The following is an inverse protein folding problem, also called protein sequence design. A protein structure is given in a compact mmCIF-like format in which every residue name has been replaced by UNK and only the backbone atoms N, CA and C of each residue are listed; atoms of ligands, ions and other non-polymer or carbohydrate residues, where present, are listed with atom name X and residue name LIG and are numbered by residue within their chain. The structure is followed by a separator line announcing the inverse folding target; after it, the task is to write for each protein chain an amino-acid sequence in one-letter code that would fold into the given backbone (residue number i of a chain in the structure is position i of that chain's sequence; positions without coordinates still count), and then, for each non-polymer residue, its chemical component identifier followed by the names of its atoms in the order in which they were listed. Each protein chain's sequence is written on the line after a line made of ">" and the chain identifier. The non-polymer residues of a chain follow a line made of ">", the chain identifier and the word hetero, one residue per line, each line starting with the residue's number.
data_IF_914533805789
#
_entry.id   IF_914533805789
#
_cell.length_a   1.000
_cell.length_b   1.000
_cell.length_c   1.000
_cell.angle_alpha   90.00
_cell.angle_beta   90.00
_cell.angle_gamma   90.00
#
_symmetry.space_group_name_H-M   'P 1'
#
loop_
_entity.id
_entity.type
_entity.pdbx_description
1 polymer ?
#
# COMPACT_ATOMS: atom_id res chain seq x y z
N UNK A 1 -87.81 -35.50 -15.01
CA UNK A 1 -88.03 -34.46 -14.06
C UNK A 1 -86.54 -33.81 -13.11
N UNK A 2 -86.73 -32.48 -13.40
CA UNK A 2 -85.78 -31.65 -12.36
C UNK A 2 -84.60 -30.79 -13.04
N UNK A 3 -84.32 -30.04 -13.45
CA UNK A 3 -83.71 -28.83 -13.97
C UNK A 3 -82.71 -28.56 -12.93
N UNK A 4 -81.24 -28.48 -13.17
CA UNK A 4 -79.98 -27.89 -12.19
C UNK A 4 -79.07 -26.73 -13.49
N UNK A 5 -79.61 -25.28 -12.87
CA UNK A 5 -78.77 -24.58 -13.53
C UNK A 5 -76.95 -24.54 -13.74
N UNK A 6 -76.59 -24.80 -14.32
CA UNK A 6 -75.07 -24.58 -14.08
C UNK A 6 -74.91 -22.64 -14.24
N UNK A 7 -74.58 -21.78 -13.75
CA UNK A 7 -73.55 -20.63 -13.05
C UNK A 7 -72.66 -20.33 -13.57
N UNK A 8 -72.01 -19.60 -15.32
CA UNK A 8 -70.67 -19.44 -15.76
C UNK A 8 -70.12 -18.46 -14.75
N UNK A 9 -69.10 -18.21 -13.87
CA UNK A 9 -68.54 -17.18 -12.98
C UNK A 9 -67.94 -16.48 -14.45
N UNK A 10 -67.74 -15.96 -14.47
CA UNK A 10 -66.50 -14.85 -15.01
C UNK A 10 -65.52 -14.47 -14.21
N UNK A 11 -64.14 -15.05 -14.28
CA UNK A 11 -62.81 -14.46 -13.54
C UNK A 11 -62.30 -13.23 -14.17
N UNK A 12 -62.68 -11.92 -13.77
CA UNK A 12 -62.03 -11.06 -14.05
C UNK A 12 -60.43 -10.98 -13.49
N UNK A 13 -59.41 -11.13 -13.72
CA UNK A 13 -58.36 -10.45 -13.50
C UNK A 13 -57.65 -9.39 -13.73
N UNK A 14 -57.63 -8.79 -12.67
CA UNK A 14 -56.75 -7.36 -12.90
C UNK A 14 -55.47 -7.24 -13.29
N UNK A 15 -55.32 -6.77 -14.76
CA UNK A 15 -54.42 -6.11 -15.37
C UNK A 15 -53.28 -5.63 -14.14
N UNK A 16 -53.15 -4.69 -12.99
CA UNK A 16 -52.51 -4.83 -12.20
C UNK A 16 -51.18 -4.66 -11.67
N UNK A 17 -51.14 -5.73 -11.90
CA UNK A 17 -50.08 -6.70 -11.04
C UNK A 17 -48.60 -7.27 -12.35
N UNK A 18 -48.90 -7.35 -13.01
CA UNK A 18 -48.00 -7.20 -14.62
C UNK A 18 -46.85 -6.32 -14.40
N UNK A 19 -46.94 -4.63 -13.76
CA UNK A 19 -45.92 -3.76 -14.39
C UNK A 19 -45.08 -3.93 -13.19
N UNK A 20 -44.63 -4.79 -11.94
CA UNK A 20 -43.93 -4.49 -10.69
C UNK A 20 -43.05 -5.58 -10.86
N UNK A 21 -43.33 -6.89 -11.84
CA UNK A 21 -42.14 -7.58 -12.17
C UNK A 21 -41.20 -7.16 -13.12
N UNK A 22 -41.46 -6.23 -13.83
CA UNK A 22 -40.20 -5.63 -14.98
C UNK A 22 -39.08 -4.76 -14.30
N UNK A 23 -39.38 -3.72 -13.00
CA UNK A 23 -38.75 -3.22 -12.48
C UNK A 23 -37.74 -3.81 -12.02
N UNK A 24 -37.79 -4.79 -11.49
CA UNK A 24 -37.20 -5.85 -10.31
C UNK A 24 -35.70 -6.50 -10.96
N UNK A 25 -36.19 -6.96 -12.44
CA UNK A 25 -34.76 -7.30 -13.48
C UNK A 25 -33.93 -6.61 -13.90
N UNK A 26 -34.33 -5.22 -14.22
CA UNK A 26 -33.60 -4.09 -14.71
C UNK A 26 -32.41 -3.87 -13.78
N UNK A 27 -32.88 -3.37 -12.49
CA UNK A 27 -32.04 -3.31 -11.27
C UNK A 27 -31.10 -4.38 -11.03
N UNK A 28 -31.11 -5.79 -11.26
CA UNK A 28 -30.23 -6.94 -10.94
C UNK A 28 -29.26 -6.81 -11.82
N UNK A 29 -29.51 -6.03 -13.00
CA UNK A 29 -28.15 -5.74 -14.03
C UNK A 29 -27.30 -5.37 -13.99
N UNK A 30 -27.48 -3.69 -13.15
CA UNK A 30 -26.88 -2.84 -12.75
C UNK A 30 -25.41 -3.10 -11.54
N UNK A 31 -25.46 -4.74 -11.25
CA UNK A 31 -24.85 -4.69 -10.14
C UNK A 31 -23.69 -5.23 -10.78
N UNK A 32 -23.15 -5.97 -12.23
CA UNK A 32 -22.12 -6.32 -12.23
C UNK A 32 -21.15 -5.13 -12.90
N UNK A 33 -20.70 -4.00 -12.40
CA UNK A 33 -19.80 -3.35 -12.89
C UNK A 33 -18.93 -4.25 -12.25
N UNK A 34 -18.31 -5.04 -13.24
CA UNK A 34 -17.10 -5.97 -12.52
C UNK A 34 -15.70 -5.30 -12.15
N UNK A 35 -15.57 -5.37 -10.82
CA UNK A 35 -14.08 -4.95 -10.50
C UNK A 35 -13.23 -5.73 -11.18
N UNK A 36 -12.33 -4.47 -11.73
CA UNK A 36 -10.93 -4.84 -12.22
C UNK A 36 -10.19 -5.45 -11.70
N UNK A 37 -10.15 -6.72 -11.60
CA UNK A 37 -9.25 -7.30 -11.27
C UNK A 37 -7.90 -7.51 -11.35
N UNK A 38 -6.98 -7.01 -10.82
CA UNK A 38 -5.30 -6.78 -10.99
C UNK A 38 -4.78 -8.56 -11.55
N UNK A 39 -4.65 -8.31 -13.38
CA UNK A 39 -3.87 -8.80 -14.20
C UNK A 39 -3.01 -10.25 -13.55
N UNK A 40 -2.44 -9.64 -12.51
CA UNK A 40 -1.19 -9.94 -12.34
C UNK A 40 -1.17 -10.20 -10.79
N UNK A 41 -0.54 -11.05 -9.98
CA UNK A 41 -0.36 -10.84 -8.60
C UNK A 41 1.39 -11.64 -9.02
N UNK A 42 1.69 -10.54 -7.75
CA UNK A 42 3.43 -10.74 -7.25
C UNK A 42 3.19 -10.70 -5.84
N UNK A 43 4.14 -12.21 -5.54
CA UNK A 43 4.50 -13.01 -3.87
C UNK A 43 6.04 -13.31 -3.76
N UNK A 44 6.78 -12.85 -2.80
CA UNK A 44 6.37 -11.69 -1.77
C UNK A 44 6.88 -10.71 -2.16
N UNK A 45 6.02 -9.42 -2.26
CA UNK A 45 6.18 -7.65 -2.48
C UNK A 45 7.78 -7.46 -1.94
N UNK A 46 7.65 -8.34 -0.22
CA UNK A 46 9.22 -7.90 0.18
C UNK A 46 9.99 -9.25 0.52
N UNK A 47 11.29 -9.01 0.65
CA UNK A 47 12.45 -10.42 0.61
C UNK A 47 13.34 -9.51 1.25
N UNK A 48 13.59 -10.05 2.73
CA UNK A 48 14.67 -9.91 3.72
C UNK A 48 15.40 -10.78 3.95
N UNK A 49 16.87 -10.97 3.44
CA UNK A 49 17.81 -11.95 4.10
C UNK A 49 19.03 -11.46 4.20
N UNK A 50 19.52 -12.57 5.22
CA UNK A 50 20.87 -12.02 5.01
C UNK A 50 21.85 -13.00 4.78
N UNK A 51 23.21 -12.57 3.89
CA UNK A 51 24.16 -13.27 3.72
C UNK A 51 24.43 -14.12 4.60
N UNK A 52 24.34 -15.64 3.91
CA UNK A 52 25.87 -16.39 4.12
C UNK A 52 26.75 -16.31 3.30
N UNK A 53 28.20 -16.07 3.99
CA UNK A 53 29.42 -16.30 2.89
C UNK A 53 29.12 -15.45 1.67
N UNK A 54 28.59 -13.87 2.30
CA UNK A 54 28.37 -12.77 1.48
C UNK A 54 27.24 -13.36 0.00
N UNK A 55 26.25 -14.28 0.35
CA UNK A 55 25.58 -14.60 -0.99
C UNK A 55 24.40 -14.50 -0.24
N UNK A 56 22.91 -14.31 -1.40
CA UNK A 56 21.93 -14.46 -0.41
C UNK A 56 20.88 -14.97 -1.74
N UNK A 57 19.99 -15.33 -1.90
CA UNK A 57 18.92 -15.62 -2.76
C UNK A 57 17.58 -15.65 -2.36
N UNK A 58 16.85 -15.10 -3.42
CA UNK A 58 15.05 -14.81 -3.17
C UNK A 58 14.49 -15.46 -4.35
N UNK A 59 13.06 -15.54 -4.16
CA UNK A 59 12.37 -15.90 -5.56
C UNK A 59 11.08 -15.10 -5.68
N UNK A 60 10.60 -15.10 -6.64
CA UNK A 60 9.25 -13.74 -6.63
C UNK A 60 8.62 -14.69 -7.44
N UNK A 61 7.27 -14.73 -7.34
CA UNK A 61 6.59 -15.75 -7.85
C UNK A 61 5.19 -14.58 -8.34
N UNK A 62 5.35 -14.41 -9.82
CA UNK A 62 4.20 -14.30 -10.70
C UNK A 62 3.01 -15.09 -11.28
N UNK A 63 1.79 -14.26 -10.64
CA UNK A 63 0.79 -15.06 -10.91
C UNK A 63 0.17 -14.62 -11.45
N UNK A 64 -0.67 -14.79 -13.00
CA UNK A 64 -1.49 -14.27 -14.13
C UNK A 64 -2.78 -14.73 -13.43
N UNK A 65 -3.34 -13.83 -13.00
CA UNK A 65 -5.17 -14.06 -12.61
C UNK A 65 -6.17 -13.64 -13.69
N UNK A 66 -5.71 -12.78 -14.78
CA UNK A 66 -6.54 -12.61 -15.88
C UNK A 66 -7.09 -14.16 -17.10
N UNK A 67 -8.09 -13.85 -17.92
CA UNK A 67 -8.19 -15.42 -19.10
C UNK A 67 -6.89 -15.38 -20.28
N UNK A 68 -5.98 -13.80 -20.08
CA UNK A 68 -5.11 -13.93 -20.99
C UNK A 68 -3.84 -13.97 -20.86
N UNK A 69 -2.80 -14.31 -21.88
CA UNK A 69 -1.34 -14.49 -21.86
C UNK A 69 -0.97 -13.28 -20.83
N UNK A 70 -0.06 -13.26 -20.01
CA UNK A 70 0.44 -12.14 -19.47
C UNK A 70 1.82 -12.19 -20.02
N UNK A 71 2.42 -10.82 -20.98
CA UNK A 71 3.86 -10.79 -20.92
C UNK A 71 4.57 -9.50 -20.43
N UNK A 72 5.53 -9.58 -19.78
CA UNK A 72 6.39 -8.34 -18.91
C UNK A 72 7.58 -8.91 -18.99
N UNK A 73 8.23 -7.85 -19.00
CA UNK A 73 9.99 -7.32 -18.32
C UNK A 73 9.89 -7.46 -16.81
N UNK A 74 11.23 -8.34 -16.67
CA UNK A 74 11.50 -7.83 -15.42
C UNK A 74 12.85 -7.20 -15.23
N UNK A 75 13.16 -6.17 -14.27
CA UNK A 75 13.94 -5.09 -14.12
C UNK A 75 14.21 -4.57 -12.89
N UNK A 76 15.56 -3.77 -12.53
CA UNK A 76 16.06 -3.55 -11.28
C UNK A 76 16.58 -2.01 -11.19
N UNK A 77 15.37 -1.50 -10.33
CA UNK A 77 15.95 0.00 -9.64
C UNK A 77 16.58 0.36 -8.22
N UNK A 78 17.49 1.25 -8.65
CA UNK A 78 17.67 1.28 -7.19
C UNK A 78 16.65 2.70 -6.11
N UNK A 79 16.62 2.40 -4.95
CA UNK A 79 15.48 3.13 -4.25
C UNK A 79 15.69 3.63 -2.91
N UNK A 80 14.85 4.51 -2.51
CA UNK A 80 14.64 5.00 -1.39
C UNK A 80 13.25 4.89 -0.94
N UNK A 81 13.18 5.36 0.61
CA UNK A 81 11.94 5.83 1.04
C UNK A 81 12.09 7.60 1.27
N UNK A 82 11.34 8.36 0.40
CA UNK A 82 11.74 9.85 0.75
C UNK A 82 10.43 9.95 2.01
N UNK A 83 10.66 11.18 3.18
CA UNK A 83 9.70 11.28 4.11
C UNK A 83 8.21 11.62 3.39
N UNK A 84 8.27 12.20 2.96
CA UNK A 84 6.58 12.25 2.65
C UNK A 84 5.78 12.15 1.24
N UNK A 85 6.64 11.73 0.22
CA UNK A 85 6.45 10.92 -0.66
C UNK A 85 6.10 9.53 -1.09
N UNK A 86 7.20 8.85 0.27
CA UNK A 86 6.85 7.20 -0.23
C UNK A 86 8.17 6.94 -1.24
N UNK A 87 7.86 5.82 -2.22
CA UNK A 87 8.54 5.27 -2.61
C UNK A 87 9.35 6.21 -3.58
N UNK A 88 10.37 6.54 -3.75
CA UNK A 88 11.86 7.20 -4.52
C UNK A 88 12.64 6.15 -5.35
N UNK A 89 12.70 6.45 -6.65
CA UNK A 89 13.73 5.58 -7.67
C UNK A 89 14.76 6.61 -7.34
N UNK A 90 15.99 6.09 -7.56
CA UNK A 90 17.18 6.71 -7.13
C UNK A 90 18.12 6.22 -8.83
N UNK A 91 19.04 7.17 -9.08
CA UNK A 91 19.86 6.35 -10.20
C UNK A 91 20.89 5.75 -10.26
N UNK A 92 21.71 5.89 -8.60
CA UNK A 92 22.57 5.37 -7.70
C UNK A 92 22.25 5.66 -6.30
N UNK A 93 22.43 4.78 -5.47
CA UNK A 93 22.63 4.83 -4.16
C UNK A 93 23.94 3.98 -3.30
N UNK A 94 24.92 4.65 -2.13
CA UNK A 94 25.64 3.60 -1.66
C UNK A 94 24.94 2.11 -1.05
N UNK A 95 23.67 2.28 -0.83
CA UNK A 95 23.20 0.86 -0.48
C UNK A 95 22.40 0.31 -1.96
N UNK A 96 22.89 0.63 -3.04
CA UNK A 96 22.05 -0.67 -4.30
C UNK A 96 22.89 -1.63 -4.12
N UNK A 97 21.74 -2.34 -4.26
CA UNK A 97 21.66 -4.08 -4.92
C UNK A 97 22.73 -4.28 -6.12
N UNK A 98 22.22 -3.89 -7.36
CA UNK A 98 21.98 -3.77 -8.51
C UNK A 98 23.71 -4.52 -9.22
N UNK A 99 24.50 -3.87 -8.58
CA UNK A 99 25.76 -4.36 -9.07
C UNK A 99 26.13 -5.24 -8.87
N UNK A 100 25.32 -6.10 -7.66
CA UNK A 100 25.98 -7.14 -7.21
C UNK A 100 24.66 -8.14 -7.20
N UNK A 101 23.62 -7.94 -8.20
CA UNK A 101 22.29 -8.62 -8.62
C UNK A 101 22.00 -9.41 -9.68
N UNK A 102 22.18 -10.58 -9.50
CA UNK A 102 21.67 -11.92 -11.02
C UNK A 102 20.21 -12.11 -11.09
N UNK A 103 19.70 -11.38 -12.09
CA UNK A 103 18.12 -12.56 -11.78
C UNK A 103 17.81 -12.74 -13.04
N UNK A 104 16.43 -14.15 -13.04
CA UNK A 104 16.15 -14.43 -14.21
C UNK A 104 15.10 -14.94 -14.09
N UNK A 105 14.15 -15.04 -14.80
CA UNK A 105 14.42 -14.46 -16.49
C UNK A 105 13.75 -13.00 -15.91
N UNK A 106 14.30 -12.48 -17.09
CA UNK A 106 14.68 -10.76 -18.03
C UNK A 106 12.88 -10.37 -18.74
N UNK A 107 12.61 -11.34 -19.14
CA UNK A 107 10.91 -11.24 -19.53
C UNK A 107 10.68 -12.45 -19.25
N UNK A 108 9.15 -12.52 -19.30
CA UNK A 108 8.53 -13.95 -19.51
C UNK A 108 7.32 -13.89 -19.82
N UNK A 109 7.13 -15.17 -20.53
CA UNK A 109 5.18 -15.15 -20.53
C UNK A 109 4.96 -15.99 -19.45
N UNK A 110 3.31 -15.66 -19.24
CA UNK A 110 2.58 -16.32 -17.86
C UNK A 110 1.77 -16.35 -19.01
N UNK A 111 1.11 -17.86 -18.83
CA UNK A 111 -0.43 -18.20 -19.00
C UNK A 111 -1.13 -18.21 -18.50
N UNK A 112 -2.22 -17.61 -18.78
CA UNK A 112 -3.80 -17.97 -17.93
C UNK A 112 -3.99 -18.87 -16.60
N UNK A 113 -4.26 -18.10 -15.92
CA UNK A 113 -4.22 -19.05 -14.55
C UNK A 113 -2.71 -19.84 -13.82
N UNK A 114 -1.99 -19.15 -14.20
CA UNK A 114 -0.30 -20.01 -14.00
C UNK A 114 0.91 -19.39 -13.30
N UNK A 115 1.31 -19.54 -12.49
CA UNK A 115 2.56 -19.00 -11.93
C UNK A 115 4.18 -19.14 -12.78
N UNK A 116 4.86 -17.97 -12.99
CA UNK A 116 6.36 -17.74 -13.15
C UNK A 116 7.28 -17.40 -12.05
N UNK A 117 8.26 -18.33 -12.10
CA UNK A 117 9.20 -17.54 -10.94
C UNK A 117 10.48 -16.46 -11.11
N UNK A 118 10.91 -15.43 -10.60
CA UNK A 118 11.75 -14.61 -10.94
C UNK A 118 12.90 -15.31 -9.95
N UNK A 119 13.93 -15.89 -10.38
CA UNK A 119 15.20 -16.15 -8.90
C UNK A 119 16.11 -15.27 -8.92
N UNK A 120 16.77 -14.69 -7.71
CA UNK A 120 17.51 -13.33 -7.45
C UNK A 120 18.82 -14.38 -6.81
N UNK A 121 19.72 -13.64 -7.16
CA UNK A 121 21.47 -14.18 -7.00
C UNK A 121 21.98 -12.85 -6.28
N UNK A 122 22.23 -12.50 -5.16
CA UNK A 122 22.89 -11.26 -4.79
C UNK A 122 24.38 -11.93 -4.26
N UNK A 123 25.23 -11.54 -4.51
CA UNK A 123 26.67 -11.97 -4.37
C UNK A 123 27.60 -10.27 -3.67
N UNK A 124 27.78 -10.57 -2.49
CA UNK A 124 28.69 -9.30 -2.49
C UNK A 124 30.23 -9.30 -1.90
N UNK A 125 30.80 -8.59 -2.12
CA UNK A 125 32.12 -8.72 -2.07
C UNK A 125 32.45 -8.38 -0.79
N UNK A 126 33.36 -9.12 -0.37
CA UNK A 126 33.93 -8.82 0.81
C UNK A 126 34.04 -8.13 1.27
N UNK A 127 35.00 -6.74 0.67
CA UNK A 127 35.37 -5.15 0.56
C UNK A 127 34.40 -4.15 1.77
N UNK A 128 33.31 -4.99 1.10
CA UNK A 128 31.94 -3.96 1.51
C UNK A 128 31.98 -4.12 2.76
N UNK A 129 31.06 -2.88 3.52
CA UNK A 129 30.93 -2.96 4.84
C UNK A 129 29.82 -3.61 5.57
N UNK A 130 29.51 -4.24 6.56
CA UNK A 130 28.38 -4.29 7.10
C UNK A 130 27.18 -3.20 6.79
N UNK A 131 26.07 -3.76 6.55
CA UNK A 131 25.18 -2.78 5.95
C UNK A 131 23.72 -3.49 5.49
N UNK A 132 22.52 -2.73 5.07
CA UNK A 132 22.01 -3.69 3.93
C UNK A 132 22.13 -2.70 2.58
N UNK A 133 22.27 -3.75 1.67
CA UNK A 133 21.94 -3.63 0.34
C UNK A 133 20.53 -3.60 -0.17
N UNK A 134 19.97 -2.66 -1.13
CA UNK A 134 18.36 -3.49 -1.57
C UNK A 134 18.63 -2.74 -2.96
N UNK A 135 17.28 -2.90 -3.41
CA UNK A 135 16.53 -2.91 -4.99
C UNK A 135 15.52 -2.99 -5.14
N UNK A 136 14.68 -2.60 -5.82
CA UNK A 136 13.24 -2.89 -6.22
C UNK A 136 13.55 -3.74 -7.64
N UNK A 137 12.94 -4.87 -7.73
CA UNK A 137 12.60 -5.76 -8.70
C UNK A 137 11.14 -5.12 -9.76
N UNK A 138 10.94 -4.82 -9.97
CA UNK A 138 9.87 -4.34 -11.40
C UNK A 138 9.29 -5.61 -12.23
N UNK A 139 8.32 -5.64 -12.22
CA UNK A 139 7.33 -6.40 -13.40
C UNK A 139 6.47 -5.91 -14.12
N UNK A 140 6.89 -5.42 -15.45
CA UNK A 140 6.20 -4.19 -16.10
C UNK A 140 5.57 -5.10 -17.18
N UNK A 141 4.34 -4.75 -17.59
CA UNK A 141 3.69 -5.63 -18.86
C UNK A 141 4.49 -5.14 -20.16
N UNK A 142 3.98 -5.66 -21.37
CA UNK A 142 4.91 -5.51 -21.79
C UNK A 142 4.11 -4.74 -23.45
N UNK A 143 2.68 -4.92 -23.00
CA UNK A 143 1.52 -4.10 -23.94
C UNK A 143 0.69 -3.29 -22.70
N UNK A 144 0.46 -2.10 -22.85
CA UNK A 144 -0.01 -0.89 -21.81
C UNK A 144 -1.35 -1.86 -21.76
N UNK A 145 -2.16 -1.68 -20.54
CA UNK A 145 -3.84 -1.72 -20.67
C UNK A 145 -4.70 0.11 -21.07
N UNK A 146 -5.59 -0.79 -22.13
CA UNK A 146 -6.22 0.61 -22.94
C UNK A 146 -7.54 0.84 -21.79
N UNK A 147 -7.54 2.05 -21.37
CA UNK A 147 -9.02 2.44 -20.70
C UNK A 147 -9.89 3.54 -21.97
N UNK A 148 -11.05 3.07 -22.58
CA UNK A 148 -11.98 4.10 -22.60
C UNK A 148 -12.81 4.77 -21.54
N UNK A 149 -12.86 6.39 -21.49
CA UNK A 149 -13.52 6.73 -20.42
C UNK A 149 -14.99 6.72 -21.03
N UNK A 150 -16.03 7.38 -20.84
CA UNK A 150 -17.63 7.57 -20.92
C UNK A 150 -17.57 8.60 -22.25
N UNK A 151 -16.40 9.49 -22.35
CA UNK A 151 -16.67 10.69 -22.99
C UNK A 151 -15.37 9.87 -24.59
N UNK A 152 -15.64 8.61 -24.74
CA UNK A 152 -14.79 8.40 -25.68
C UNK A 152 -12.73 8.48 -26.10
N UNK A 153 -12.43 8.81 -24.83
CA UNK A 153 -10.75 9.35 -24.90
C UNK A 153 -10.13 7.77 -24.30
N UNK A 154 -9.33 7.70 -24.97
CA UNK A 154 -8.40 6.62 -25.23
C UNK A 154 -7.21 6.65 -24.34
N UNK A 155 -6.97 6.35 -23.20
CA UNK A 155 -6.04 5.99 -22.33
C UNK A 155 -5.09 4.87 -21.81
N UNK A 156 -4.09 4.91 -22.50
CA UNK A 156 -3.12 4.03 -22.66
C UNK A 156 -2.38 3.91 -21.08
N UNK A 157 -2.15 3.07 -19.91
CA UNK A 157 -2.04 2.56 -18.80
C UNK A 157 -0.78 1.70 -18.75
N UNK A 158 0.34 1.64 -18.12
CA UNK A 158 1.36 1.13 -18.14
C UNK A 158 1.28 0.79 -16.18
N UNK A 159 1.35 -0.07 -15.81
CA UNK A 159 1.50 -0.28 -14.31
C UNK A 159 2.22 -1.67 -13.91
N UNK A 160 3.32 -1.00 -13.46
CA UNK A 160 4.34 -1.98 -13.27
C UNK A 160 4.30 -1.84 -11.28
N UNK A 161 4.52 -3.76 -11.28
CA UNK A 161 4.60 -4.10 -9.74
C UNK A 161 6.00 -4.30 -9.07
N UNK A 162 6.63 -3.67 -8.32
CA UNK A 162 7.91 -4.12 -7.75
C UNK A 162 7.76 -4.73 -6.35
N UNK A 163 8.92 -5.78 -6.03
CA UNK A 163 9.06 -6.41 -5.32
C UNK A 163 10.54 -6.11 -4.61
N UNK A 164 10.10 -5.47 -3.38
CA UNK A 164 11.82 -4.91 -2.91
C UNK A 164 12.51 -5.96 -1.86
N UNK A 165 13.75 -6.37 -2.42
CA UNK A 165 14.72 -7.22 -2.46
C UNK A 165 15.56 -6.48 -1.30
N UNK A 166 15.66 -6.85 -0.01
CA UNK A 166 17.06 -6.51 1.07
C UNK A 166 18.04 -7.14 1.30
N UNK A 167 18.96 -6.78 1.44
CA UNK A 167 20.29 -7.89 1.89
C UNK A 167 20.90 -7.43 3.07
N UNK A 168 20.99 -8.23 3.89
CA UNK A 168 21.81 -7.63 4.84
C UNK A 168 23.31 -8.51 5.22
N UNK A 169 24.07 -7.53 4.97
CA UNK A 169 25.46 -8.40 5.28
C UNK A 169 26.22 -7.97 6.69
N UNK A 170 26.13 -9.22 7.39
CA UNK A 170 26.77 -8.86 8.95
C UNK A 170 25.71 -8.67 10.09
N UNK A 171 25.76 -8.41 11.04
CA UNK A 171 24.66 -8.44 12.02
C UNK A 171 24.04 -6.85 12.40
N UNK A 172 23.39 -6.25 11.02
CA UNK A 172 22.66 -4.83 11.10
C UNK A 172 21.30 -5.21 11.68
N UNK A 173 20.86 -4.25 12.23
CA UNK A 173 19.66 -3.76 12.73
C UNK A 173 18.86 -2.56 12.50
N UNK A 174 17.80 -2.16 12.77
CA UNK A 174 17.21 -0.91 12.71
C UNK A 174 17.16 -0.85 14.12
N UNK A 175 17.43 1.07 14.00
CA UNK A 175 17.33 1.50 15.32
C UNK A 175 16.41 2.77 14.96
N UNK A 176 15.18 2.35 15.37
CA UNK A 176 14.14 3.54 15.52
C UNK A 176 14.13 4.41 16.67
N UNK A 177 13.27 5.72 16.51
CA UNK A 177 13.07 7.02 16.89
C UNK A 177 11.97 7.39 16.57
N UNK A 178 11.02 7.71 17.55
CA UNK A 178 9.68 8.65 17.32
C UNK A 178 10.04 9.98 17.35
N UNK A 179 10.40 11.11 16.65
CA UNK A 179 11.00 12.20 16.45
C UNK A 179 9.47 13.14 16.98
N UNK A 180 8.48 13.34 16.37
CA UNK A 180 7.66 14.48 16.61
C UNK A 180 5.99 14.18 15.95
N UNK A 181 5.10 14.63 15.99
CA UNK A 181 3.89 14.56 15.73
C UNK A 181 3.15 15.50 15.54
N UNK A 182 2.36 16.08 14.34
CA UNK A 182 2.13 17.20 13.56
C UNK A 182 0.65 16.63 12.85
N UNK A 183 -0.34 17.63 12.56
CA UNK A 183 -1.50 17.67 12.28
C UNK A 183 -1.56 18.04 10.57
N UNK A 184 -1.95 17.69 9.78
CA UNK A 184 -2.15 18.04 8.38
C UNK A 184 -3.43 18.74 8.35
N UNK A 185 -3.50 19.67 8.54
CA UNK A 185 -5.19 20.28 8.76
C UNK A 185 -5.76 19.73 7.05
N UNK A 186 -5.08 20.30 5.66
CA UNK A 186 -5.55 20.03 4.48
C UNK A 186 -5.72 18.77 4.03
N UNK A 187 -4.85 18.17 4.76
CA UNK A 187 -4.99 16.49 4.32
C UNK A 187 -6.03 15.54 5.82
N UNK A 188 -6.14 16.17 6.51
CA UNK A 188 -7.09 15.67 7.81
C UNK A 188 -6.45 14.76 8.26
N UNK A 189 -5.26 14.68 8.31
CA UNK A 189 -4.00 13.71 8.83
C UNK A 189 -3.01 13.40 9.93
N UNK A 190 -2.93 13.01 10.81
CA UNK A 190 -1.89 12.48 11.96
C UNK A 190 -0.96 11.83 11.33
N UNK A 191 0.19 12.76 11.31
CA UNK A 191 1.77 12.79 10.66
C UNK A 191 2.68 12.27 11.60
N UNK A 192 2.98 11.59 11.95
CA UNK A 192 3.80 10.74 12.73
C UNK A 192 5.70 10.66 11.88
N UNK A 193 6.16 11.53 12.61
CA UNK A 193 7.78 11.81 12.20
C UNK A 193 8.57 10.20 13.23
N UNK A 194 9.21 9.42 12.40
CA UNK A 194 9.67 8.32 12.63
C UNK A 194 11.36 8.03 12.03
N UNK A 195 12.19 7.96 13.15
CA UNK A 195 13.38 7.94 12.16
C UNK A 195 14.14 6.98 12.56
N UNK A 196 14.85 6.54 11.69
CA UNK A 196 15.97 4.96 11.54
C UNK A 196 17.57 5.63 11.48
N UNK A 197 18.15 5.65 12.42
CA UNK A 197 19.42 5.71 12.66
C UNK A 197 20.48 4.32 12.19
N UNK A 198 19.58 3.38 12.08
CA UNK A 198 20.36 2.14 11.91
C UNK A 198 21.23 1.75 11.05
N UNK A 199 21.56 0.52 10.95
CA UNK A 199 21.93 -0.18 9.00
C UNK A 199 21.10 -1.02 8.77
N UNK A 200 19.80 -0.80 9.26
CA UNK A 200 18.76 -1.94 8.37
C UNK A 200 17.59 -1.45 8.54
N UNK A 201 16.76 -1.56 7.34
CA UNK A 201 15.47 -1.08 7.01
C UNK A 201 14.46 -1.78 8.35
N UNK A 202 13.34 -0.90 8.23
CA UNK A 202 12.08 -1.54 9.37
C UNK A 202 10.94 -1.41 8.77
N UNK A 203 10.45 -2.53 8.94
CA UNK A 203 8.77 -2.40 8.23
C UNK A 203 7.84 -2.40 9.70
N UNK A 204 7.14 -0.89 9.72
CA UNK A 204 6.49 -0.77 11.15
C UNK A 204 5.24 -0.91 10.53
N UNK A 205 4.40 -1.10 11.64
CA UNK A 205 2.82 -0.78 11.99
C UNK A 205 3.00 0.03 13.53
N UNK A 206 1.51 0.58 13.64
CA UNK A 206 1.54 1.43 14.61
C UNK A 206 0.45 1.30 15.45
N UNK A 207 0.04 0.69 16.71
CA UNK A 207 -0.64 1.13 17.24
C UNK A 207 -1.11 2.19 18.11
N UNK A 208 -2.22 3.30 18.10
CA UNK A 208 -2.36 4.43 18.51
C UNK A 208 -3.50 4.78 19.47
N UNK A 209 -3.65 5.35 20.33
CA UNK A 209 -4.68 6.16 20.73
C UNK A 209 -4.47 7.75 20.93
N UNK A 210 -5.57 8.47 20.52
CA UNK A 210 -6.07 9.95 20.90
C UNK A 210 -6.63 10.52 21.58
N UNK A 211 -6.08 11.14 22.71
CA UNK A 211 -6.96 11.68 23.88
C UNK A 211 -6.76 13.23 23.94
N UNK A 212 -8.85 13.12 24.74
CA UNK A 212 -8.20 15.00 24.88
C UNK A 212 -9.03 15.43 26.35
N UNK A 213 -8.54 15.69 27.19
CA UNK A 213 -8.65 16.27 28.45
C UNK A 213 -8.56 14.79 29.18
N UNK A 214 -8.21 13.57 28.91
CA UNK A 214 -8.25 12.50 29.42
C UNK A 214 -8.61 11.38 28.83
N UNK A 215 -9.90 11.63 27.50
CA UNK A 215 -11.09 11.24 27.05
C UNK A 215 -10.53 10.76 25.83
N UNK A 216 -10.97 8.75 25.39
CA UNK A 216 -10.65 8.53 24.14
C UNK A 216 -11.24 9.41 22.71
N UNK A 217 -10.49 10.09 21.97
CA UNK A 217 -11.18 10.84 20.81
C UNK A 217 -11.01 9.44 19.82
N UNK A 218 -10.13 8.82 19.55
CA UNK A 218 -9.83 7.78 18.65
C UNK A 218 -8.94 6.91 18.88
N UNK A 219 -8.82 5.44 18.66
CA UNK A 219 -8.34 4.82 18.47
C UNK A 219 -7.93 3.81 16.98
N UNK A 220 -6.69 3.59 16.94
CA UNK A 220 -6.59 2.60 15.31
C UNK A 220 -5.30 2.08 15.29
N UNK A 221 -4.82 0.82 14.09
CA UNK A 221 -3.40 0.79 13.77
C UNK A 221 -3.32 1.32 12.06
N UNK A 222 -2.44 1.69 12.38
CA UNK A 222 -1.57 2.25 10.28
C UNK A 222 -1.24 0.72 10.23
N UNK A 223 -0.74 0.83 8.63
CA UNK A 223 -0.41 -0.87 7.52
C UNK A 223 1.06 -0.57 7.66
N UNK A 224 1.88 -1.80 7.45
CA UNK A 224 3.24 -1.50 7.67
C UNK A 224 3.46 -0.38 6.59
N UNK A 225 4.83 0.49 6.83
CA UNK A 225 5.36 1.19 6.45
C UNK A 225 7.08 1.25 6.41
N UNK A 226 7.77 1.09 5.22
CA UNK A 226 9.26 0.95 5.32
C UNK A 226 9.86 2.17 5.89
N UNK A 227 11.00 2.24 6.65
CA UNK A 227 11.46 2.91 7.29
C UNK A 227 13.39 2.70 6.60
N UNK A 228 13.92 3.12 5.63
CA UNK A 228 15.21 2.37 5.54
C UNK A 228 16.38 3.25 6.64
N UNK A 229 17.46 2.56 6.36
CA UNK A 229 18.99 3.22 7.25
C UNK A 229 19.40 4.30 6.75
N UNK A 230 19.57 5.41 7.80
CA UNK A 230 19.85 6.67 7.45
C UNK A 230 18.52 7.49 7.15
N UNK A 231 17.43 7.02 7.26
CA UNK A 231 16.32 7.97 6.76
C UNK A 231 15.34 7.95 7.75
N UNK A 232 14.30 9.16 7.21
CA UNK A 232 13.01 9.32 8.15
C UNK A 232 11.64 9.21 7.43
N UNK A 233 10.46 9.18 8.00
CA UNK A 233 9.23 8.65 6.97
C UNK A 233 7.93 9.27 7.99
N UNK A 234 7.37 9.92 7.16
CA UNK A 234 5.86 10.64 8.19
C UNK A 234 4.86 9.62 8.11
N UNK A 235 4.86 8.65 8.64
CA UNK A 235 3.87 7.89 8.71
C UNK A 235 2.87 8.53 9.52
N UNK A 236 1.21 8.18 8.42
CA UNK A 236 0.18 8.43 8.29
C UNK A 236 -0.84 7.64 9.03
N UNK A 237 -1.19 7.99 10.68
CA UNK A 237 -1.88 7.18 11.20
C UNK A 237 -3.27 6.76 10.88
N UNK A 238 -4.35 7.43 9.98
CA UNK A 238 -5.63 7.80 9.83
C UNK A 238 -5.42 7.71 8.32
N UNK A 239 -5.03 6.27 7.50
CA UNK A 239 -4.91 6.77 6.26
C UNK A 239 -5.96 6.42 5.85
N UNK A 240 -7.09 5.23 6.17
CA UNK A 240 -8.56 4.56 5.78
C UNK A 240 -9.27 6.15 5.54
N UNK A 241 -10.31 6.14 4.70
CA UNK A 241 -11.73 7.30 4.85
C UNK A 241 -12.33 7.08 5.82
N UNK A 242 -12.21 6.06 6.36
CA UNK A 242 -13.45 5.44 7.36
C UNK A 242 -12.56 6.34 8.95
N UNK A 243 -11.16 6.30 8.57
CA UNK A 243 -10.10 7.06 9.67
C UNK A 243 -10.60 8.75 9.79
N UNK A 244 -11.14 8.88 8.70
CA UNK A 244 -11.16 10.50 8.78
C UNK A 244 -11.55 11.06 9.69
N UNK A 245 -10.85 12.31 10.03
CA UNK A 245 -10.78 13.24 12.12
C UNK A 245 -11.25 14.24 11.43
N UNK A 246 -12.32 14.77 12.48
CA UNK A 246 -12.42 15.77 12.62
C UNK A 246 -12.32 16.54 13.47
N UNK A 247 -11.01 17.23 13.78
CA UNK A 247 -10.18 17.24 15.41
C UNK A 247 -10.90 18.87 15.49
N UNK A 248 -11.79 19.05 16.64
CA UNK A 248 -11.19 20.48 17.38
C UNK A 248 -9.87 20.62 17.22
N UNK A 249 -9.96 22.06 17.43
CA UNK A 249 -8.71 23.21 17.80
C UNK A 249 -8.42 23.06 19.03
N UNK A 250 -7.16 22.43 19.78
CA UNK A 250 -6.68 22.40 20.97
C UNK A 250 -5.41 21.47 20.73
N UNK A 251 -5.13 20.82 22.24
CA UNK A 251 -4.09 19.88 22.48
C UNK A 251 -4.97 18.51 22.47
N UNK A 252 -4.14 17.14 22.00
CA UNK A 252 -4.47 16.45 22.19
C UNK A 252 -3.28 15.25 22.63
N UNK A 253 -3.24 14.61 23.18
CA UNK A 253 -1.95 13.39 23.59
C UNK A 253 -2.76 11.97 22.75
N UNK A 254 -1.03 12.22 21.78
CA UNK A 254 -0.98 10.51 21.08
C UNK A 254 -0.33 9.79 21.60
N UNK A 255 -0.87 9.10 21.78
CA UNK A 255 0.09 7.91 22.27
C UNK A 255 -0.07 6.03 21.64
N UNK A 256 1.19 5.34 21.49
CA UNK A 256 0.75 4.02 21.22
C UNK A 256 2.48 3.58 20.98
N UNK A 257 2.07 2.23 20.22
CA UNK A 257 3.09 1.41 20.20
C UNK A 257 4.36 1.38 18.56
N UNK A 258 5.20 1.97 18.36
CA UNK A 258 5.76 0.93 16.90
C UNK A 258 5.70 -0.22 17.11
N UNK A 259 5.90 -1.21 15.68
CA UNK A 259 5.90 -2.28 16.12
C UNK A 259 6.71 -2.90 14.82
N UNK A 260 7.72 -3.65 15.20
CA UNK A 260 8.49 -3.91 13.84
C UNK A 260 9.37 -5.35 13.76
N UNK A 261 9.50 -6.17 12.98
CA UNK A 261 10.16 -7.63 12.89
C UNK A 261 9.62 -8.70 12.91
N UNK A 262 9.51 -9.88 12.62
CA UNK A 262 8.61 -10.52 12.23
C UNK A 262 8.05 -11.38 13.46
N UNK A 263 6.93 -12.29 13.28
CA UNK A 263 5.62 -12.38 14.34
C UNK A 263 5.48 -12.85 15.60
N UNK A 264 7.61 -13.89 15.41
CA UNK A 264 7.84 -14.33 16.35
C UNK A 264 9.05 -14.06 17.13
N UNK A 265 9.18 -12.37 16.87
CA UNK A 265 10.80 -11.64 17.14
C UNK A 265 10.31 -10.09 17.11
N UNK A 266 9.17 -9.52 17.88
CA UNK A 266 8.42 -8.41 17.22
C UNK A 266 8.99 -7.11 18.47
N UNK A 267 9.78 -6.20 17.92
CA UNK A 267 10.31 -5.25 18.62
C UNK A 267 9.42 -4.02 18.35
N UNK A 268 9.19 -3.51 19.57
CA UNK A 268 8.40 -2.93 20.20
C UNK A 268 8.78 -1.32 20.74
N UNK A 269 8.43 -0.41 20.22
CA UNK A 269 8.88 1.44 20.96
C UNK A 269 7.91 2.31 21.18
N UNK A 270 7.46 2.22 22.78
CA UNK A 270 6.36 2.86 23.00
C UNK A 270 6.82 4.43 22.43
N UNK A 271 5.58 5.11 22.72
CA UNK A 271 5.81 6.41 22.26
C UNK A 271 4.39 7.06 22.95
N UNK A 272 4.58 8.84 23.44
CA UNK A 272 3.64 9.22 23.91
C UNK A 272 4.36 10.90 23.76
N UNK A 273 3.52 11.74 22.41
CA UNK A 273 3.30 13.10 21.89
C UNK A 273 1.86 13.74 22.65
N UNK A 274 2.53 15.51 22.51
CA UNK A 274 1.36 15.94 22.36
C UNK A 274 0.94 16.62 20.75
N UNK A 275 -0.23 16.52 20.36
CA UNK A 275 -0.64 17.05 19.06
C UNK A 275 -1.43 18.87 19.37
N UNK A 276 -0.78 19.28 18.81
CA UNK A 276 -1.66 20.48 18.48
C UNK A 276 -2.02 20.52 17.38
N UNK A 277 -3.70 20.95 17.30
CA UNK A 277 -4.33 21.08 16.18
C UNK A 277 -4.99 22.73 15.70
N UNK A 278 -4.47 23.45 15.01
CA UNK A 278 -4.37 25.11 15.25
C UNK A 278 -5.87 25.64 14.92
N UNK A 279 -6.05 26.19 15.62
CA UNK A 279 -7.56 26.85 15.66
C UNK A 279 -7.47 27.76 14.06
N UNK A 280 -8.58 27.61 13.25
CA UNK A 280 -8.81 28.27 12.01
C UNK A 280 -8.97 29.76 12.05
N UNK A 281 -7.72 30.44 11.89
CA UNK A 281 -7.24 31.96 11.44
C UNK A 281 -5.56 32.16 11.45
N UNK A 282 -4.76 31.18 11.26
CA UNK A 282 -3.44 31.92 10.93
C UNK A 282 -3.09 31.89 9.60
N UNK A 283 -3.52 33.19 8.84
CA UNK A 283 -2.98 33.47 8.25
C UNK A 283 -1.32 33.97 8.38
N UNK A 284 -0.87 33.57 7.42
CA UNK A 284 0.75 33.93 7.43
C UNK A 284 1.03 34.99 7.67
N UNK A 285 1.26 35.93 8.47
CA UNK A 285 1.89 37.26 8.60
C UNK A 285 2.78 37.38 7.43
N UNK A 286 2.70 38.26 6.54
CA UNK A 286 3.68 38.99 5.72
C UNK A 286 4.86 39.15 5.78
N UNK A 287 6.37 38.60 6.06
CA UNK A 287 7.40 38.80 6.37
C UNK A 287 8.21 39.99 6.02
N UNK A 288 8.06 41.18 6.67
CA UNK A 288 7.71 42.46 6.57
C UNK A 288 9.47 42.49 5.72
N UNK A 289 10.19 42.52 4.55
CA UNK A 289 11.19 43.17 3.84
C UNK A 289 11.89 44.13 4.41
N UNK A 290 12.39 44.16 5.72
CA UNK A 290 13.40 45.42 5.85
C UNK A 290 14.27 45.81 5.05
N UNK A 291 13.81 46.99 4.17
CA UNK A 291 14.97 47.92 3.65
C UNK A 291 16.43 48.16 3.82
#
# INVERSE_FOLDING_TARGET
>A
MLFSNQNVGVISVPIRTALHLSSWALSAALLWAGASEAQVSLSPLKIEVKTNRGQAQGVINITNTSNETFRARVYAESFTYNRDKGFESLPSSPSDLRPYLQFSPRELVVPPGTTRRVRLNARLAPSLPAGEYRTMIFTEPLKPNTVKNGNGITTNIITRVGSAFFVRKGDVRPNLMVDSVRWNAEAKKIQLLVRNSGKASAYTSIKWTLKQGGTVVKSGESPDTGIVPDGDRNLILNQSKKDELALSPGTYQLSGELLWGEDNDKSKLPFKLDLTVPGGNSTPSPTRKRR
#
